data_IF_320591580059
#
_entry.id   IF_320591580059
#
_cell.length_a   1.000
_cell.length_b   1.000
_cell.length_c   1.000
_cell.angle_alpha   90.00
_cell.angle_beta   90.00
_cell.angle_gamma   90.00
#
_symmetry.space_group_name_H-M   'P 1'
#
loop_
_entity.id
_entity.type
_entity.pdbx_description
1 polymer ?
#
# COMPACT_ATOMS: atom_id res chain seq x y z
N UNK A 1 -14.50 21.10 -25.06
CA UNK A 1 -15.48 21.50 -23.80
C UNK A 1 -15.40 20.74 -23.03
N UNK A 2 -15.70 19.41 -22.46
CA UNK A 2 -15.34 18.85 -21.42
C UNK A 2 -14.11 18.76 -20.85
N UNK A 3 -12.92 18.77 -21.27
CA UNK A 3 -12.08 19.41 -20.91
C UNK A 3 -11.50 19.98 -20.12
N UNK A 4 -12.16 21.38 -20.54
CA UNK A 4 -11.69 22.43 -20.13
C UNK A 4 -12.78 23.19 -18.68
N UNK A 5 -13.99 22.33 -19.08
CA UNK A 5 -14.63 22.05 -17.52
C UNK A 5 -14.35 21.42 -16.11
N UNK A 6 -13.97 19.82 -16.66
CA UNK A 6 -12.73 19.53 -15.81
C UNK A 6 -11.73 19.89 -14.94
N UNK A 7 -11.03 20.72 -15.68
CA UNK A 7 -9.81 21.85 -15.67
C UNK A 7 -10.44 22.61 -14.70
N UNK A 8 -11.12 23.92 -14.58
CA UNK A 8 -11.35 24.91 -13.85
C UNK A 8 -12.51 23.87 -12.85
N UNK A 9 -13.04 22.59 -12.51
CA UNK A 9 -13.60 22.28 -11.55
C UNK A 9 -12.52 21.82 -10.60
N UNK A 10 -11.38 21.03 -11.39
CA UNK A 10 -10.43 20.41 -10.49
C UNK A 10 -9.43 22.26 -9.73
N UNK A 11 -9.42 22.84 -10.45
CA UNK A 11 -8.79 23.97 -9.71
C UNK A 11 -9.86 24.66 -8.51
N UNK A 12 -10.78 24.76 -8.88
CA UNK A 12 -11.71 25.27 -7.46
C UNK A 12 -11.72 24.32 -6.66
N UNK A 13 -11.60 23.12 -6.62
CA UNK A 13 -11.61 22.09 -5.53
C UNK A 13 -10.08 21.86 -5.40
N UNK A 14 -9.02 22.32 -5.82
CA UNK A 14 -7.81 22.72 -5.33
C UNK A 14 -7.55 23.84 -4.36
N UNK A 15 -8.06 24.60 -5.14
CA UNK A 15 -8.41 26.11 -4.28
C UNK A 15 -8.77 25.80 -2.94
N UNK A 16 -10.32 24.87 -2.55
CA UNK A 16 -11.00 25.01 -1.66
C UNK A 16 -10.15 24.04 -0.61
N UNK A 17 -9.54 23.15 -1.02
CA UNK A 17 -9.02 22.01 -0.12
C UNK A 17 -7.53 22.98 0.56
N UNK A 18 -6.93 23.83 -0.30
CA UNK A 18 -5.93 24.94 0.21
C UNK A 18 -6.48 25.97 1.33
N UNK A 19 -7.71 26.39 0.94
CA UNK A 19 -8.26 27.55 1.94
C UNK A 19 -8.46 26.23 2.95
N UNK A 20 -9.12 25.42 3.19
CA UNK A 20 -9.32 24.22 4.32
C UNK A 20 -7.88 24.01 4.94
N UNK A 21 -7.02 23.91 4.27
CA UNK A 21 -5.98 23.08 5.11
C UNK A 21 -5.22 25.22 5.49
N UNK A 22 -5.52 26.08 5.33
CA UNK A 22 -5.21 26.82 5.59
C UNK A 22 -5.83 27.63 6.73
N UNK A 23 -7.80 27.24 6.92
CA UNK A 23 -8.01 27.43 8.17
C UNK A 23 -7.26 26.29 9.28
N UNK A 24 -7.51 25.24 9.18
CA UNK A 24 -6.82 24.05 10.09
C UNK A 24 -5.34 24.25 10.33
N UNK A 25 -4.73 24.73 9.92
CA UNK A 25 -3.19 25.78 10.23
C UNK A 25 -3.62 26.62 10.96
N UNK A 26 -4.11 27.84 10.65
CA UNK A 26 -4.74 28.71 11.56
C UNK A 26 -5.17 28.60 13.04
N UNK A 27 -5.75 27.46 13.29
CA UNK A 27 -6.82 26.73 14.01
C UNK A 27 -5.39 25.93 15.04
N UNK A 28 -4.84 25.73 14.46
CA UNK A 28 -3.41 24.73 15.37
C UNK A 28 -2.80 25.89 16.05
N UNK A 29 -2.41 27.27 15.68
CA UNK A 29 -1.95 28.64 15.50
C UNK A 29 -2.78 28.54 17.12
N UNK A 30 -3.99 29.08 17.15
CA UNK A 30 -4.46 29.14 18.35
C UNK A 30 -4.34 28.39 19.64
N UNK A 31 -3.50 29.02 20.68
CA UNK A 31 -3.60 28.58 21.93
C UNK A 31 -5.11 27.37 22.19
N UNK A 32 -4.92 26.43 21.72
CA UNK A 32 -6.22 25.64 22.20
C UNK A 32 -5.55 25.32 24.20
N UNK A 33 -6.14 26.28 24.68
CA UNK A 33 -6.35 26.61 25.95
C UNK A 33 -7.71 25.39 26.74
N UNK A 34 -6.61 24.19 26.77
CA UNK A 34 -6.97 23.25 28.19
C UNK A 34 -9.13 22.71 27.90
N UNK A 35 -8.87 22.39 26.74
CA UNK A 35 -10.33 21.49 26.95
C UNK A 35 -9.76 19.63 27.73
N UNK A 36 -8.56 19.34 27.52
CA UNK A 36 -8.22 18.21 28.50
C UNK A 36 -8.01 18.76 29.56
N UNK A 37 -7.59 19.74 30.86
CA UNK A 37 -7.95 20.09 31.93
C UNK A 37 -9.16 20.11 32.27
N UNK A 38 -10.32 20.11 31.94
CA UNK A 38 -11.60 20.17 32.51
C UNK A 38 -12.30 18.69 33.07
N UNK A 39 -11.63 17.82 32.26
CA UNK A 39 -11.95 16.30 32.62
C UNK A 39 -11.16 15.64 33.58
N UNK A 40 -9.95 16.01 34.36
CA UNK A 40 -9.24 15.59 35.30
C UNK A 40 -9.96 16.25 36.92
N UNK A 41 -11.07 17.15 36.96
CA UNK A 41 -11.72 17.94 37.99
C UNK A 41 -12.72 17.55 38.23
N UNK A 42 -13.34 16.65 37.69
CA UNK A 42 -14.74 16.08 38.20
C UNK A 42 -14.99 14.63 38.60
N UNK A 43 -14.80 14.09 39.77
CA UNK A 43 -14.86 12.62 40.18
C UNK A 43 -15.73 12.21 39.79
N UNK A 44 -15.98 10.74 40.10
CA UNK A 44 -17.16 10.18 40.08
C UNK A 44 -18.23 10.47 40.03
N UNK A 45 -18.83 10.21 38.43
CA UNK A 45 -20.01 8.99 37.96
C UNK A 45 -20.70 9.62 36.71
N UNK A 46 -20.59 8.57 35.73
CA UNK A 46 -21.04 7.90 34.59
C UNK A 46 -21.42 8.92 33.83
N UNK A 47 -20.92 9.21 32.54
CA UNK A 47 -21.08 9.16 31.34
C UNK A 47 -20.06 9.58 30.47
N UNK A 48 -19.83 8.32 29.21
CA UNK A 48 -19.09 8.28 28.00
C UNK A 48 -19.70 9.57 26.97
N UNK A 49 -19.19 10.80 27.11
CA UNK A 49 -19.33 11.41 26.30
C UNK A 49 -18.32 11.20 25.46
N UNK A 50 -18.23 10.54 24.17
CA UNK A 50 -17.59 10.91 23.42
C UNK A 50 -17.67 11.94 22.81
N UNK A 51 -16.75 12.82 22.89
CA UNK A 51 -16.03 13.69 22.22
C UNK A 51 -15.77 13.37 21.18
N UNK A 52 -16.37 14.01 19.51
CA UNK A 52 -16.14 14.37 18.42
C UNK A 52 -14.93 14.25 18.39
N UNK A 53 -13.66 13.41 17.80
CA UNK A 53 -12.51 13.78 17.46
C UNK A 53 -11.84 14.76 16.90
N UNK A 54 -12.79 15.73 16.21
CA UNK A 54 -12.50 16.71 15.29
C UNK A 54 -11.73 17.87 16.01
N UNK A 55 -11.64 17.70 16.99
CA UNK A 55 -11.09 18.80 18.12
C UNK A 55 -10.08 18.62 18.88
N UNK A 56 -9.62 17.58 19.00
CA UNK A 56 -7.99 17.24 19.82
C UNK A 56 -6.90 17.25 18.76
N UNK A 57 -5.90 17.66 19.37
CA UNK A 57 -4.88 17.40 18.46
C UNK A 57 -4.29 16.73 17.23
N UNK A 58 -4.73 15.23 18.11
CA UNK A 58 -4.53 14.22 17.12
C UNK A 58 -5.44 14.04 15.94
N UNK A 59 -6.84 14.30 16.08
CA UNK A 59 -7.35 14.29 15.13
C UNK A 59 -7.39 15.55 14.08
N UNK A 60 -6.75 16.98 14.40
CA UNK A 60 -6.41 18.04 13.71
C UNK A 60 -5.22 17.34 12.34
N UNK A 61 -4.58 16.41 13.41
CA UNK A 61 -3.15 15.77 12.88
C UNK A 61 -4.04 14.81 11.24
N UNK A 62 -4.66 14.05 12.25
CA UNK A 62 -5.49 13.12 10.90
C UNK A 62 -6.02 14.23 9.90
N UNK A 63 -7.02 14.94 10.22
CA UNK A 63 -7.74 15.73 9.45
C UNK A 63 -6.61 16.44 8.36
N UNK A 64 -5.40 16.77 8.57
CA UNK A 64 -4.55 17.80 8.04
C UNK A 64 -4.01 16.43 6.76
N UNK A 65 -3.88 15.30 7.32
CA UNK A 65 -3.10 13.79 6.06
C UNK A 65 -4.39 13.33 5.29
N UNK A 66 -5.63 13.80 5.99
CA UNK A 66 -6.72 13.49 5.03
C UNK A 66 -6.64 14.81 4.04
N UNK A 67 -6.74 15.85 4.12
CA UNK A 67 -6.80 16.87 3.33
C UNK A 67 -5.44 16.64 2.38
N UNK A 68 -4.34 16.57 2.77
CA UNK A 68 -2.98 16.59 1.83
C UNK A 68 -3.18 15.77 0.64
N UNK A 69 -3.94 14.56 1.21
CA UNK A 69 -4.24 13.59 0.46
C UNK A 69 -5.42 13.27 -0.96
N UNK A 70 -6.11 14.07 -0.55
CA UNK A 70 -7.32 14.83 -1.20
C UNK A 70 -6.68 15.78 -2.20
N UNK A 71 -6.03 16.64 -1.83
CA UNK A 71 -5.03 17.87 -2.44
C UNK A 71 -4.18 16.76 -4.10
N UNK A 72 -3.74 16.01 -3.56
CA UNK A 72 -2.77 15.36 -4.28
C UNK A 72 -3.80 14.51 -5.19
N UNK A 73 -4.82 13.94 -4.80
CA UNK A 73 -5.65 13.09 -5.70
C UNK A 73 -6.46 14.06 -6.90
N UNK A 74 -6.27 15.45 -6.67
CA UNK A 74 -7.51 16.35 -6.86
C UNK A 74 -6.15 16.98 -8.38
N UNK A 75 -5.04 17.28 -7.87
CA UNK A 75 -3.80 17.47 -8.27
C UNK A 75 -3.26 16.91 -9.88
N UNK A 76 -3.12 15.74 -9.25
CA UNK A 76 -2.73 14.71 -10.25
C UNK A 76 -4.33 14.56 -11.33
N UNK A 77 -5.36 14.02 -11.10
CA UNK A 77 -6.21 13.94 -11.56
C UNK A 77 -6.33 11.89 -11.35
N UNK A 78 -5.69 11.40 -10.22
CA UNK A 78 -5.61 10.15 -10.48
C UNK A 78 -6.70 9.30 -10.17
N UNK A 79 -7.09 8.26 -11.07
CA UNK A 79 -8.12 7.39 -10.90
C UNK A 79 -7.56 6.09 -10.58
N UNK A 80 -8.04 5.45 -9.70
CA UNK A 80 -7.51 4.55 -9.15
C UNK A 80 -8.88 3.26 -9.30
N UNK A 81 -8.47 1.95 -10.45
CA UNK A 81 -9.11 1.36 -11.00
C UNK A 81 -8.41 0.08 -9.53
N UNK A 82 -9.67 -0.29 -8.46
CA UNK A 82 -9.40 -1.29 -8.12
C UNK A 82 -9.62 -2.59 -8.40
N UNK A 83 -9.14 -3.75 -8.53
CA UNK A 83 -9.10 -5.21 -9.58
C UNK A 83 -9.92 -5.96 -8.03
N UNK A 84 -10.68 -6.51 -7.92
CA UNK A 84 -10.92 -7.43 -6.81
C UNK A 84 -11.49 -8.76 -7.23
N UNK A 85 -11.30 -9.85 -6.17
CA UNK A 85 -11.52 -11.05 -6.85
C UNK A 85 -10.91 -12.28 -6.21
N UNK A 86 -11.55 -13.38 -6.37
CA UNK A 86 -10.93 -14.55 -5.52
C UNK A 86 -9.85 -15.48 -6.14
N UNK A 87 -9.00 -15.88 -5.65
CA UNK A 87 -7.66 -16.61 -5.77
C UNK A 87 -7.93 -17.13 -7.12
N UNK A 88 -6.41 -16.84 -7.99
CA UNK A 88 -6.73 -17.82 -9.63
C UNK A 88 -7.91 -17.30 -10.45
N UNK A 89 -8.51 -16.02 -9.98
CA UNK A 89 -9.61 -15.74 -10.81
C UNK A 89 -9.30 -14.70 -12.70
N UNK A 90 -7.94 -14.92 -11.93
CA UNK A 90 -7.12 -14.46 -13.56
C UNK A 90 -6.59 -12.72 -13.27
N UNK A 91 -6.96 -12.17 -11.73
CA UNK A 91 -6.86 -10.57 -11.72
C UNK A 91 -5.59 -10.03 -12.28
N UNK A 92 -4.22 -10.84 -11.92
CA UNK A 92 -2.88 -10.58 -11.87
C UNK A 92 -2.67 -10.24 -13.68
N UNK A 93 -3.12 -11.48 -14.34
CA UNK A 93 -3.49 -11.50 -15.70
C UNK A 93 -4.35 -10.72 -16.52
N UNK A 94 -5.12 -9.98 -16.19
CA UNK A 94 -6.10 -9.04 -16.24
C UNK A 94 -5.57 -7.59 -16.61
N UNK A 95 -4.65 -7.38 -15.30
CA UNK A 95 -3.86 -6.17 -15.39
C UNK A 95 -2.78 -6.44 -16.07
N UNK A 96 -1.82 -7.76 -16.28
CA UNK A 96 -0.74 -7.33 -17.63
C UNK A 96 -1.67 -7.04 -19.04
N UNK A 97 -3.00 -7.63 -18.88
CA UNK A 97 -3.55 -7.22 -20.28
C UNK A 97 -3.94 -6.53 -20.30
N UNK A 98 -4.67 -5.46 -19.39
CA UNK A 98 -4.92 -4.00 -19.76
C UNK A 98 -3.80 -3.51 -19.61
N UNK A 99 -2.73 -3.51 -18.74
CA UNK A 99 -0.76 -2.84 -18.94
C UNK A 99 -0.46 -3.04 -20.51
N UNK A 100 -0.60 -4.19 -21.23
CA UNK A 100 -0.27 -4.43 -22.15
C UNK A 100 1.22 -5.14 -22.41
N UNK A 101 1.96 -5.30 -20.49
CA UNK A 101 3.19 -5.76 -20.63
C UNK A 101 3.08 -6.78 -19.32
N UNK A 102 3.91 -7.84 -19.12
CA UNK A 102 4.07 -8.39 -18.06
C UNK A 102 4.24 -7.89 -17.06
N UNK A 103 3.68 -7.02 -16.01
CA UNK A 103 4.21 -6.28 -14.60
C UNK A 103 3.96 -7.29 -13.66
N UNK A 104 3.32 -8.26 -13.24
CA UNK A 104 2.68 -8.48 -12.43
C UNK A 104 3.30 -10.29 -12.24
N UNK A 105 3.75 -10.78 -11.81
CA UNK A 105 3.54 -12.75 -11.73
C UNK A 105 2.58 -12.91 -11.79
N UNK A 106 3.06 -14.35 -12.62
CA UNK A 106 1.75 -15.06 -12.15
C UNK A 106 2.63 -16.92 -12.02
N UNK A 107 1.65 -17.32 -11.32
CA UNK A 107 2.00 -18.84 -10.68
C UNK A 107 0.49 -19.43 -9.96
N UNK A 108 0.73 -20.60 -10.22
CA UNK A 108 -0.31 -21.17 -9.41
C UNK A 108 -0.73 -21.35 -8.22
N UNK A 109 -0.04 -20.28 -7.20
CA UNK A 109 -0.13 -20.37 -6.05
C UNK A 109 -0.49 -18.98 -5.64
N UNK A 110 -0.99 -18.23 -4.27
CA UNK A 110 -1.37 -17.13 -4.07
C UNK A 110 -0.37 -16.04 -4.21
N UNK A 111 -0.70 -14.85 -5.32
CA UNK A 111 0.49 -14.25 -5.56
C UNK A 111 0.12 -12.56 -5.21
N UNK A 112 -0.65 -12.54 -4.59
CA UNK A 112 -0.73 -10.98 -3.81
C UNK A 112 -1.05 -10.59 -2.59
N UNK A 113 0.27 -10.69 -1.50
CA UNK A 113 0.17 -10.76 -0.38
C UNK A 113 -0.49 -8.69 -0.11
N UNK A 114 0.80 -7.95 -0.44
CA UNK A 114 0.42 -6.76 -0.66
C UNK A 114 -0.22 -6.38 -1.43
N UNK A 115 -1.38 -5.83 -1.37
CA UNK A 115 -1.87 -4.74 -2.83
C UNK A 115 -0.89 -3.55 -3.31
N UNK A 116 -0.95 -3.83 -4.50
CA UNK A 116 0.25 -3.27 -5.66
C UNK A 116 -0.15 -2.23 -6.48
N UNK A 117 0.55 -0.99 -6.44
CA UNK A 117 -0.04 -0.01 -7.45
C UNK A 117 0.32 -0.06 -8.87
N UNK A 118 -0.28 0.01 -10.12
CA UNK A 118 0.01 -0.14 -11.17
C UNK A 118 0.08 1.40 -12.00
N UNK A 119 0.90 2.13 -11.97
CA UNK A 119 0.54 3.17 -12.46
C UNK A 119 1.13 3.73 -14.10
N UNK A 120 -0.16 4.67 -14.95
CA UNK A 120 0.68 4.72 -16.31
C UNK A 120 1.37 6.00 -15.98
N UNK A 121 2.68 5.47 -16.90
CA UNK A 121 3.64 7.01 -17.11
C UNK A 121 3.86 6.92 -18.41
N UNK A 122 3.40 7.54 -18.73
CA UNK A 122 4.10 7.97 -20.56
C UNK A 122 5.44 7.92 -20.75
N UNK A 123 6.22 7.52 -21.47
CA UNK A 123 7.57 7.14 -22.13
C UNK A 123 8.20 6.21 -21.16
N UNK A 124 7.67 5.53 -19.80
CA UNK A 124 8.63 4.41 -19.18
C UNK A 124 8.25 3.04 -19.87
N UNK A 125 8.84 3.12 -20.91
CA UNK A 125 8.61 1.32 -21.34
C UNK A 125 9.36 0.24 -20.54
N UNK A 126 10.43 0.44 -19.72
CA UNK A 126 10.53 -0.77 -18.75
C UNK A 126 9.80 -0.33 -17.47
N UNK A 127 9.06 -1.65 -17.33
CA UNK A 127 8.84 -1.24 -15.51
C UNK A 127 9.62 -1.09 -14.79
N UNK A 128 9.19 0.11 -13.41
CA UNK A 128 9.98 0.64 -12.54
C UNK A 128 9.23 -0.08 -11.04
N UNK A 129 9.77 -0.74 -10.16
CA UNK A 129 9.04 -0.63 -8.91
C UNK A 129 9.81 0.29 -7.89
N UNK A 130 8.68 0.97 -7.02
CA UNK A 130 9.02 2.13 -5.77
C UNK A 130 8.71 1.09 -5.07
N UNK A 131 9.33 0.79 -4.15
CA UNK A 131 9.09 -0.05 -2.65
C UNK A 131 9.75 0.66 -1.55
N UNK A 132 8.60 2.42 -1.23
CA UNK A 132 9.19 3.29 -0.27
C UNK A 132 9.40 2.75 0.69
N UNK A 133 8.93 1.84 1.46
CA UNK A 133 8.07 1.95 2.69
C UNK A 133 8.95 -0.12 3.11
N UNK A 134 10.19 0.13 2.70
CA UNK A 134 10.82 -1.08 3.07
C UNK A 134 11.20 -1.41 4.77
N UNK A 135 11.18 -0.45 5.42
CA UNK A 135 11.85 -0.37 7.39
C UNK A 135 10.69 -1.63 7.48
N UNK A 136 9.56 -1.65 7.60
CA UNK A 136 8.90 -2.79 8.59
C UNK A 136 9.56 -3.92 7.97
N UNK A 137 9.59 -4.27 6.99
CA UNK A 137 9.95 -5.30 6.03
C UNK A 137 11.37 -5.93 6.80
N UNK A 138 12.55 -5.02 6.80
CA UNK A 138 13.64 -5.05 7.04
C UNK A 138 13.63 -5.26 8.42
N UNK A 139 13.00 -4.93 9.16
CA UNK A 139 12.58 -5.19 10.67
C UNK A 139 12.36 -6.72 10.92
N UNK A 140 11.54 -7.13 9.84
CA UNK A 140 10.56 -8.71 9.77
C UNK A 140 11.79 -9.77 9.60
N UNK A 141 12.63 -9.11 8.78
CA UNK A 141 13.77 -9.88 8.07
C UNK A 141 14.99 -10.03 9.12
N UNK A 142 15.03 -9.38 9.92
CA UNK A 142 15.79 -9.48 11.24
C UNK A 142 15.34 -10.67 12.19
N UNK A 143 13.87 -10.48 12.23
CA UNK A 143 13.43 -11.68 13.29
C UNK A 143 13.24 -12.68 12.50
N UNK A 144 12.87 -12.98 11.44
CA UNK A 144 12.91 -14.17 10.88
C UNK A 144 14.82 -14.88 10.49
N UNK A 145 15.46 -13.70 10.37
CA UNK A 145 16.82 -14.58 10.66
C UNK A 145 17.05 -15.06 11.92
N UNK A 146 16.49 -14.48 12.69
CA UNK A 146 17.08 -15.07 14.34
C UNK A 146 16.32 -16.45 14.41
N UNK A 147 14.60 -16.61 13.38
CA UNK A 147 13.90 -17.76 13.82
C UNK A 147 14.53 -18.87 13.05
N UNK A 148 14.84 -18.61 11.44
CA UNK A 148 15.54 -19.66 10.35
C UNK A 148 16.19 -20.14 10.97
N UNK A 149 17.72 -19.98 11.81
CA UNK A 149 18.67 -20.05 12.43
C UNK A 149 18.84 -21.51 13.56
N UNK A 150 17.20 -21.21 14.06
CA UNK A 150 16.77 -21.95 15.31
C UNK A 150 16.05 -23.00 14.63
N UNK A 151 15.62 -22.44 13.63
CA UNK A 151 15.04 -23.66 13.05
C UNK A 151 15.18 -25.14 12.31
N UNK A 152 14.71 -26.59 12.78
CA UNK A 152 14.99 -27.41 11.34
C UNK A 152 14.68 -27.10 10.65
N UNK A 153 15.26 -27.08 9.46
CA UNK A 153 14.86 -27.42 8.02
C UNK A 153 13.56 -28.38 7.63
N UNK A 154 14.26 -29.33 8.30
CA UNK A 154 12.97 -30.46 7.82
C UNK A 154 11.36 -30.21 8.55
N UNK A 155 11.85 -29.69 9.31
CA UNK A 155 10.33 -28.59 10.11
C UNK A 155 9.76 -28.01 9.27
N UNK A 156 10.40 -27.02 8.45
CA UNK A 156 10.11 -26.45 7.70
C UNK A 156 9.22 -26.74 6.05
N UNK A 157 9.87 -27.67 5.79
CA UNK A 157 9.69 -28.24 4.56
C UNK A 157 8.70 -28.99 4.48
N UNK A 158 8.09 -29.53 5.99
CA UNK A 158 6.78 -29.85 6.20
C UNK A 158 5.40 -28.85 6.31
N UNK A 159 5.47 -28.00 6.66
CA UNK A 159 4.76 -26.59 6.80
C UNK A 159 4.72 -25.82 5.27
N UNK A 160 5.76 -25.71 4.25
CA UNK A 160 5.95 -25.30 3.44
C UNK A 160 6.85 -25.89 2.11
N UNK A 161 5.90 -25.33 1.16
CA UNK A 161 6.72 -26.09 -0.44
C UNK A 161 7.33 -25.28 -0.50
N UNK A 162 8.88 -25.67 -0.41
CA UNK A 162 9.83 -24.81 -0.80
C UNK A 162 10.51 -25.27 -2.06
N UNK A 163 10.10 -24.05 -3.15
CA UNK A 163 10.51 -24.24 -4.26
C UNK A 163 11.90 -23.70 -4.60
N UNK A 164 12.14 -23.52 -5.64
CA UNK A 164 13.82 -22.38 -6.05
C UNK A 164 13.36 -21.02 -5.55
N UNK A 165 12.55 -20.73 -5.63
CA UNK A 165 12.26 -19.13 -5.31
C UNK A 165 11.97 -19.19 -3.72
N UNK A 166 11.60 -19.50 -2.64
CA UNK A 166 11.57 -19.54 -1.41
C UNK A 166 13.23 -19.97 -1.25
N UNK A 167 13.98 -20.62 -1.75
CA UNK A 167 15.35 -21.20 -1.55
C UNK A 167 16.20 -20.01 -1.50
N UNK A 168 15.73 -19.27 -2.74
CA UNK A 168 16.60 -17.76 -2.56
C UNK A 168 16.20 -16.81 -0.99
N UNK A 169 14.76 -16.70 -1.12
CA UNK A 169 14.23 -15.76 0.09
C UNK A 169 15.13 -16.04 1.34
N UNK A 170 15.08 -17.77 1.61
CA UNK A 170 16.06 -18.07 2.56
C UNK A 170 17.28 -18.16 2.92
N UNK A 171 18.04 -18.23 1.38
CA UNK A 171 19.26 -17.44 1.59
C UNK A 171 19.78 -16.11 1.39
N UNK A 172 18.71 -15.39 1.04
CA UNK A 172 18.31 -13.85 1.25
C UNK A 172 18.58 -13.42 2.74
N UNK A 173 17.41 -14.32 3.62
CA UNK A 173 17.54 -14.26 5.02
C UNK A 173 18.61 -14.81 5.95
N UNK A 174 19.12 -15.64 5.68
CA UNK A 174 20.29 -16.03 6.04
C UNK A 174 21.58 -15.50 6.38
N UNK A 175 21.88 -14.61 5.12
CA UNK A 175 22.55 -13.49 4.65
C UNK A 175 22.39 -11.98 5.11
N UNK A 176 21.34 -11.97 5.55
CA UNK A 176 20.86 -10.63 6.10
C UNK A 176 21.01 -9.63 4.65
N UNK A 177 20.47 -10.13 3.35
CA UNK A 177 20.42 -9.15 2.32
C UNK A 177 19.02 -8.06 2.39
N UNK A 178 19.15 -6.95 2.40
CA UNK A 178 17.85 -6.21 2.60
C UNK A 178 16.99 -6.36 1.42
N UNK A 179 16.32 -5.51 1.38
CA UNK A 179 15.28 -5.34 0.43
C UNK A 179 15.23 -3.74 -0.44
N UNK A 180 15.50 -3.60 -1.43
CA UNK A 180 15.81 -2.49 -1.98
C UNK A 180 14.50 -1.78 -2.62
N UNK A 181 14.56 -0.45 -2.49
CA UNK A 181 13.31 1.10 -2.43
C UNK A 181 13.35 0.63 -3.94
N UNK A 182 13.86 0.20 -5.10
CA UNK A 182 13.85 0.26 -6.18
C UNK A 182 14.32 -0.89 -6.75
N UNK A 183 12.96 -1.13 -7.89
CA UNK A 183 13.81 -2.23 -9.01
C UNK A 183 13.00 -2.36 -10.15
N UNK A 184 14.51 -2.03 -11.29
CA UNK A 184 14.41 -1.60 -12.94
C UNK A 184 14.08 -2.96 -13.40
N UNK A 185 13.03 -2.92 -14.43
CA UNK A 185 12.34 -3.77 -15.56
C UNK A 185 11.84 -5.08 -14.86
N UNK A 186 11.33 -6.34 -15.25
CA UNK A 186 10.13 -7.08 -15.10
C UNK A 186 10.38 -8.18 -14.33
N UNK A 187 11.97 -8.46 -14.60
CA UNK A 187 12.35 -9.68 -13.81
C UNK A 187 12.72 -9.21 -12.20
N UNK A 188 12.91 -8.63 -12.17
CA UNK A 188 13.73 -8.03 -10.77
C UNK A 188 12.31 -7.55 -9.68
N UNK A 189 11.24 -6.92 -10.72
CA UNK A 189 10.09 -6.78 -9.89
C UNK A 189 9.43 -7.90 -9.40
N UNK A 190 9.71 -8.69 -10.15
CA UNK A 190 8.52 -9.97 -10.29
C UNK A 190 9.47 -11.17 -9.14
N UNK A 191 11.10 -11.22 -9.35
CA UNK A 191 11.32 -11.65 -7.96
C UNK A 191 11.18 -10.80 -6.35
N UNK A 192 11.30 -9.35 -6.49
CA UNK A 192 10.69 -8.91 -5.16
C UNK A 192 9.77 -9.27 -5.10
N UNK A 193 7.95 -8.97 -5.99
CA UNK A 193 6.81 -9.28 -5.41
C UNK A 193 6.99 -10.97 -4.89
N UNK A 194 6.95 -11.78 -5.64
CA UNK A 194 7.44 -13.19 -5.51
C UNK A 194 8.03 -13.19 -3.75
N UNK A 195 9.01 -12.92 -3.52
CA UNK A 195 9.70 -13.34 -2.50
C UNK A 195 9.04 -12.43 -1.26
N UNK A 196 8.42 -10.94 -1.54
CA UNK A 196 7.42 -10.61 -0.83
C UNK A 196 6.11 -11.40 -0.20
N UNK A 197 5.54 -12.23 -1.05
CA UNK A 197 4.22 -13.42 -0.86
C UNK A 197 5.29 -14.59 -0.25
N UNK A 198 6.39 -14.88 -0.41
CA UNK A 198 6.97 -16.16 -0.14
C UNK A 198 7.27 -15.40 1.33
N UNK A 199 7.56 -14.39 1.66
CA UNK A 199 8.08 -13.94 3.02
C UNK A 199 6.63 -14.14 4.07
N UNK A 200 5.58 -13.50 3.90
CA UNK A 200 4.19 -13.88 4.21
C UNK A 200 3.84 -14.99 4.96
N UNK A 201 4.39 -16.35 4.10
CA UNK A 201 4.13 -17.63 4.03
C UNK A 201 4.87 -18.45 4.87
N UNK A 202 6.15 -17.88 5.18
CA UNK A 202 7.15 -17.94 5.83
C UNK A 202 6.98 -17.64 7.76
N UNK A 203 6.42 -16.37 7.36
CA UNK A 203 6.02 -15.84 9.12
C UNK A 203 4.95 -16.42 9.37
N UNK A 204 4.32 -16.96 8.61
CA UNK A 204 2.74 -17.97 9.34
C UNK A 204 3.56 -18.78 9.64
N UNK A 205 4.26 -19.56 8.87
CA UNK A 205 5.54 -21.10 9.12
C UNK A 205 6.29 -21.15 10.50
N UNK A 206 6.57 -19.41 10.45
CA UNK A 206 7.21 -19.24 11.60
C UNK A 206 6.68 -18.76 13.05
N UNK A 207 5.52 -18.82 13.31
CA UNK A 207 4.78 -18.09 14.01
C UNK A 207 5.47 -16.57 14.61
N UNK A 208 5.61 -15.38 13.43
CA UNK A 208 5.77 -14.13 13.65
C UNK A 208 4.95 -13.79 13.00
N UNK A 209 4.42 -12.76 13.51
CA UNK A 209 3.45 -11.66 12.14
C UNK A 209 4.12 -11.00 11.64
N UNK A 210 3.30 -10.74 10.49
CA UNK A 210 3.85 -10.08 9.29
C UNK A 210 3.00 -8.46 9.31
N UNK A 211 3.76 -7.19 9.37
CA UNK A 211 3.22 -6.23 9.87
C UNK A 211 2.26 -5.97 8.51
N UNK A 212 1.62 -6.21 7.86
CA UNK A 212 0.03 -5.93 7.23
C UNK A 212 -0.53 -4.28 7.61
N UNK A 213 -0.04 -3.93 8.51
CA UNK A 213 -0.62 -3.18 9.60
C UNK A 213 -0.06 -1.42 8.83
N UNK A 214 0.82 -1.89 8.83
CA UNK A 214 2.30 -0.66 7.68
C UNK A 214 1.66 -0.89 6.44
N UNK A 215 1.39 -1.65 5.88
CA UNK A 215 0.57 -1.23 4.49
C UNK A 215 -0.64 -1.51 4.26
N UNK A 216 -1.36 -0.80 5.39
CA UNK A 216 -2.83 -0.21 5.00
C UNK A 216 -3.27 0.96 4.24
N UNK A 217 -2.41 2.03 4.50
CA UNK A 217 -2.26 2.99 3.56
C UNK A 217 -1.83 3.14 2.07
N UNK A 218 -2.19 3.79 0.88
CA UNK A 218 -1.79 3.69 -0.23
C UNK A 218 -0.79 4.62 -0.46
N UNK A 219 -0.17 5.17 0.49
CA UNK A 219 1.13 6.14 0.37
C UNK A 219 2.54 4.92 0.84
N UNK A 220 1.96 3.53 1.25
CA UNK A 220 3.18 2.30 2.01
C UNK A 220 2.68 1.44 0.96
N UNK A 221 1.94 1.33 0.24
CA UNK A 221 2.22 0.15 -0.77
C UNK A 221 3.01 0.43 -2.14
N UNK A 222 3.51 -0.76 -2.30
CA UNK A 222 4.61 -0.73 -3.72
C UNK A 222 3.81 -0.10 -4.89
N UNK A 223 4.84 0.54 -5.64
CA UNK A 223 4.00 1.30 -6.98
C UNK A 223 4.81 0.41 -7.81
N UNK A 224 4.17 0.43 -9.19
CA UNK A 224 5.00 -0.26 -10.43
C UNK A 224 4.86 0.81 -11.31
N UNK A 225 5.58 1.86 -11.87
CA UNK A 225 5.82 3.04 -12.93
C UNK A 225 5.94 2.56 -14.02
N UNK A 226 4.48 1.93 -15.23
CA UNK A 226 5.05 1.47 -16.58
C UNK A 226 4.35 2.20 -17.33
N UNK A 227 4.53 2.22 -18.49
CA UNK A 227 3.70 3.14 -19.66
C UNK A 227 3.02 1.88 -20.22
N UNK A 228 0.99 2.23 -20.30
CA UNK A 228 0.10 0.93 -20.43
C UNK A 228 0.71 1.31 -22.55
N UNK A 229 0.49 0.00 -22.85
CA UNK A 229 0.58 -0.49 -24.24
C UNK A 229 -0.37 0.35 -25.13
N UNK A 230 -1.69 0.59 -24.80
CA UNK A 230 -2.59 0.52 -25.39
C UNK A 230 -3.30 2.14 -25.00
N UNK A 231 -2.48 2.90 -24.56
CA UNK A 231 -2.16 4.38 -23.89
C UNK A 231 -1.22 5.22 -24.65
N UNK A 232 -0.38 4.13 -25.01
CA UNK A 232 0.84 4.72 -25.70
C UNK A 232 0.49 5.37 -27.20
N UNK A 233 0.81 6.61 -26.93
CA UNK A 233 0.85 7.63 -28.19
C UNK A 233 -0.43 8.23 -28.36
N UNK A 234 -1.59 8.47 -27.33
CA UNK A 234 -2.67 9.46 -27.27
C UNK A 234 -1.90 10.54 -26.58
N UNK A 235 -2.69 11.73 -27.03
CA UNK A 235 -2.58 13.09 -26.65
C UNK A 235 -2.55 12.71 -25.13
N UNK A 236 -1.61 13.43 -24.90
CA UNK A 236 -1.77 14.01 -23.15
C UNK A 236 -3.39 14.16 -22.13
N UNK A 237 -3.96 13.28 -21.76
CA UNK A 237 -4.56 13.51 -21.65
C UNK A 237 -4.35 13.94 -19.56
N UNK A 238 -5.00 14.69 -19.06
CA UNK A 238 -4.63 15.06 -17.64
C UNK A 238 -4.51 14.72 -16.64
N UNK A 239 -5.07 13.03 -16.82
CA UNK A 239 -5.14 12.30 -15.84
C UNK A 239 -4.21 11.11 -15.76
N UNK A 240 -4.07 10.97 -14.27
CA UNK A 240 -2.88 9.63 -14.37
C UNK A 240 -3.84 8.17 -14.08
N UNK A 241 -3.74 7.19 -14.84
CA UNK A 241 -4.92 6.13 -14.82
C UNK A 241 -3.68 5.41 -14.10
N UNK A 242 -4.06 4.61 -12.58
CA UNK A 242 -3.66 3.61 -11.73
C UNK A 242 -4.14 2.42 -11.37
N UNK A 243 -4.24 1.64 -11.52
CA UNK A 243 -4.54 0.14 -11.36
C UNK A 243 -4.08 -0.43 -10.21
N UNK A 244 -5.05 -1.14 -8.62
CA UNK A 244 -4.85 -1.64 -8.20
C UNK A 244 -5.06 -3.29 -7.59
N UNK A 245 -3.94 -3.45 -8.18
CA UNK A 245 -4.00 -5.13 -7.49
C UNK A 245 -4.05 -5.79 -5.99
N UNK A 246 -4.73 -6.06 -5.74
CA UNK A 246 -5.32 -6.57 -4.60
C UNK A 246 -5.28 -7.73 -4.18
N UNK A 247 -5.06 -8.32 -2.58
CA UNK A 247 -5.18 -9.72 -2.08
C UNK A 247 -6.01 -10.08 -1.92
N UNK A 248 -6.44 -11.65 -2.66
CA UNK A 248 -7.89 -12.34 -2.29
C UNK A 248 -7.60 -12.42 -0.94
N UNK A 249 -9.22 -12.81 -0.66
CA UNK A 249 -9.84 -12.38 0.82
C UNK A 249 -9.45 -13.74 1.19
N UNK A 250 -9.27 -14.49 0.81
CA UNK A 250 -8.16 -15.66 1.35
C UNK A 250 -7.02 -15.74 1.77
N UNK A 251 -6.16 -14.59 0.94
CA UNK A 251 -4.37 -14.62 0.85
C UNK A 251 -4.28 -13.37 1.80
N UNK A 252 -5.42 -12.42 2.50
CA UNK A 252 -5.11 -11.18 2.78
C UNK A 252 -4.52 -11.22 4.66
N UNK A 253 -4.64 -13.02 4.96
CA UNK A 253 -4.63 -12.78 6.74
C UNK A 253 -4.55 -11.47 6.99
N UNK A 254 -5.87 -10.75 6.85
CA UNK A 254 -6.06 -9.58 7.27
C UNK A 254 -7.50 -9.58 7.85
N UNK A 255 -8.42 -9.70 9.07
CA UNK A 255 -9.46 -9.97 9.51
C UNK A 255 -10.71 -9.23 9.13
N UNK A 256 -9.88 -7.73 8.22
CA UNK A 256 -10.93 -6.67 7.59
C UNK A 256 -11.28 -6.78 6.23
N UNK A 257 -10.65 -7.87 5.73
CA UNK A 257 -10.94 -8.25 4.10
C UNK A 257 -12.10 -9.35 4.38
N UNK A 258 -12.66 -10.28 5.20
CA UNK A 258 -13.04 -11.36 5.58
C UNK A 258 -14.64 -11.07 5.71
N UNK A 259 -14.91 -10.13 6.12
CA UNK A 259 -16.06 -9.80 7.14
C UNK A 259 -17.20 -8.85 6.10
N UNK A 260 -16.64 -9.12 4.63
CA UNK A 260 -17.61 -8.42 3.98
C UNK A 260 -17.76 -9.37 2.70
N UNK A 261 -17.52 -10.60 2.65
CA UNK A 261 -18.17 -11.40 1.98
C UNK A 261 -19.70 -12.04 2.22
#
# INVERSE_FOLDING_TARGET
MHTQTIYELSQEAERLLMLSLEHLRQLQKLPMTSLDDVALKQGEHSSQVVQPLHFSARGMDVQQATLNNELRKITRLEMVLAIVGTMKAGKSTTINAIVGTEVLPNRNRPMTALPTLIRHTPGQKEPVLHFSHVAPIDALMKVLQQRVRECDRLRLTQTLEIDKDMNVLLQHIENGVAFERYYLGAQPIFHCLKSLNDLVRLSKALDVDFPFAAYAAIEHIPVIEVEFVHLAGQASYPGQLTLLDTPGPNEAGQPHLQKNA
#
